data_IF_229672720815
#
_entry.id   IF_229672720815
#
_cell.length_a   1.000
_cell.length_b   1.000
_cell.length_c   1.000
_cell.angle_alpha   90.00
_cell.angle_beta   90.00
_cell.angle_gamma   90.00
#
_symmetry.space_group_name_H-M   'P 1'
#
loop_
_entity.id
_entity.type
_entity.pdbx_description
1 polymer ?
#
# COMPACT_ATOMS: atom_id res chain seq x y z
N UNK A 1 5.64 4.01 10.83
CA UNK A 1 4.77 3.37 9.95
C UNK A 1 3.75 1.67 10.39
N UNK A 2 4.00 2.10 11.52
CA UNK A 2 3.23 1.08 12.27
C UNK A 2 1.85 1.81 12.48
N UNK A 3 0.88 2.82 12.31
CA UNK A 3 0.21 3.08 12.06
C UNK A 3 -0.25 2.94 14.02
N UNK A 4 0.86 3.90 14.41
CA UNK A 4 0.38 3.72 15.94
C UNK A 4 0.97 5.54 16.57
N UNK A 5 0.81 6.48 15.58
CA UNK A 5 1.45 7.42 15.84
C UNK A 5 0.40 8.64 17.19
N UNK A 6 -0.85 7.63 17.10
CA UNK A 6 -2.02 8.18 18.20
C UNK A 6 -2.88 9.37 17.20
N UNK A 7 -2.26 9.31 15.73
CA UNK A 7 -3.36 10.53 15.26
C UNK A 7 -5.05 9.54 14.89
N UNK A 8 -5.77 10.20 15.18
CA UNK A 8 -6.87 9.70 14.28
C UNK A 8 -7.91 10.83 14.04
N UNK A 9 -7.07 11.28 12.71
CA UNK A 9 -7.64 12.25 11.94
C UNK A 9 -9.20 11.61 10.87
N UNK A 10 -10.08 12.30 10.95
CA UNK A 10 -11.43 11.47 10.01
C UNK A 10 -11.44 12.28 8.95
N UNK A 11 -12.00 11.91 7.75
CA UNK A 11 -12.18 11.93 6.88
C UNK A 11 -11.08 11.94 5.94
N UNK A 12 -10.00 11.38 5.74
CA UNK A 12 -9.01 11.53 4.64
C UNK A 12 -9.45 11.35 3.47
N UNK A 13 -10.92 10.34 3.32
CA UNK A 13 -10.84 9.59 2.33
C UNK A 13 -12.46 10.70 1.62
N UNK A 14 -12.77 11.77 2.29
CA UNK A 14 -13.80 13.04 1.91
C UNK A 14 -13.33 13.50 0.44
N UNK A 15 -14.41 13.31 -0.65
CA UNK A 15 -13.89 14.41 -1.64
C UNK A 15 -14.37 15.30 -1.12
N UNK A 16 -13.50 16.38 -1.78
CA UNK A 16 -13.73 17.90 -1.54
C UNK A 16 -14.09 18.37 -2.64
N UNK A 17 -14.66 17.64 -3.43
CA UNK A 17 -15.25 18.29 -4.93
C UNK A 17 -14.05 19.30 -5.75
N UNK A 18 -12.93 18.93 -5.32
CA UNK A 18 -11.52 20.17 -6.05
C UNK A 18 -10.26 19.19 -6.47
N UNK A 19 -9.14 19.55 -7.18
CA UNK A 19 -8.23 18.90 -7.08
C UNK A 19 -6.81 19.58 -6.19
N UNK A 20 -6.55 19.28 -5.62
CA UNK A 20 -5.47 19.41 -4.76
C UNK A 20 -4.08 19.64 -4.90
N UNK A 21 -3.24 20.48 -4.94
CA UNK A 21 -1.76 20.39 -4.94
C UNK A 21 -1.16 19.45 -3.89
N UNK A 22 -0.05 18.83 -3.88
CA UNK A 22 0.21 17.99 -2.91
C UNK A 22 0.31 18.74 -1.34
N UNK A 23 1.22 20.05 -1.89
CA UNK A 23 1.03 21.08 -0.45
C UNK A 23 0.14 21.09 -0.12
N UNK A 24 -1.23 21.42 -0.47
CA UNK A 24 -2.61 21.38 0.05
C UNK A 24 -3.11 20.68 0.53
N UNK A 25 -2.91 19.13 -0.21
CA UNK A 25 -3.10 17.87 0.34
C UNK A 25 -2.70 17.89 1.98
N UNK A 26 -1.23 18.19 1.86
CA UNK A 26 -0.21 17.71 2.98
C UNK A 26 -1.16 18.98 4.18
N UNK A 27 -0.61 20.10 4.12
CA UNK A 27 -1.47 20.89 5.03
C UNK A 27 -2.79 20.88 5.20
N UNK A 28 -3.76 20.17 4.43
CA UNK A 28 -4.86 20.02 5.06
C UNK A 28 -4.98 18.30 6.31
N UNK A 29 -4.05 17.72 6.02
CA UNK A 29 -3.72 16.46 7.17
C UNK A 29 -3.36 17.17 8.16
N UNK A 30 -1.99 17.82 7.71
CA UNK A 30 -1.79 18.85 9.52
C UNK A 30 -2.89 19.64 9.66
N UNK A 31 -3.56 20.07 9.38
CA UNK A 31 -4.93 20.95 9.95
C UNK A 31 -5.84 20.02 10.82
N UNK A 32 -6.18 19.44 9.83
CA UNK A 32 -7.06 17.87 10.61
C UNK A 32 -6.40 17.11 11.65
N UNK A 33 -5.43 16.99 11.82
CA UNK A 33 -4.72 16.25 12.82
C UNK A 33 -4.48 17.08 13.65
N UNK A 34 -4.08 18.48 13.65
CA UNK A 34 -4.19 19.23 14.81
C UNK A 34 -5.54 19.85 15.26
N UNK A 35 -6.61 19.38 14.47
CA UNK A 35 -8.30 19.19 15.02
C UNK A 35 -9.10 18.58 15.25
N UNK A 36 -7.89 17.02 14.81
CA UNK A 36 -8.96 16.03 15.39
C UNK A 36 -8.40 15.56 16.53
N UNK A 37 -9.35 14.33 17.07
CA UNK A 37 -9.17 13.53 17.99
C UNK A 37 -7.94 13.22 18.19
N UNK A 38 -7.07 12.99 19.52
CA UNK A 38 -5.76 12.45 19.54
C UNK A 38 -6.11 10.87 20.43
N UNK A 39 -5.62 9.85 19.68
CA UNK A 39 -5.57 8.53 20.76
C UNK A 39 -4.35 8.78 21.35
N UNK A 40 -4.01 7.21 21.89
CA UNK A 40 -2.87 7.09 22.70
C UNK A 40 -1.48 6.36 21.87
N UNK A 41 -0.20 7.15 21.66
CA UNK A 41 0.74 6.57 21.04
C UNK A 41 0.99 5.24 21.67
N UNK A 42 1.37 4.40 20.32
CA UNK A 42 1.88 3.11 20.54
C UNK A 42 0.55 2.18 20.63
N UNK A 43 -0.75 2.63 20.58
CA UNK A 43 -1.92 1.89 20.23
C UNK A 43 -2.13 1.92 18.76
N UNK A 44 -2.32 0.89 18.05
CA UNK A 44 -2.58 0.80 16.60
C UNK A 44 -4.22 1.42 16.20
N UNK A 45 -3.95 2.28 15.54
CA UNK A 45 -5.24 3.13 14.84
C UNK A 45 -4.20 3.13 13.13
N UNK A 46 -5.37 2.57 12.53
CA UNK A 46 -4.96 2.48 11.19
C UNK A 46 -5.69 4.46 10.75
N UNK A 47 -4.87 5.07 9.79
CA UNK A 47 -5.22 6.18 9.46
C UNK A 47 -4.14 7.02 8.63
N UNK A 48 -5.12 7.20 7.46
CA UNK A 48 -3.98 7.50 6.15
C UNK A 48 -3.65 9.11 6.39
N UNK A 49 -4.18 9.59 7.06
CA UNK A 49 -3.10 10.98 7.78
C UNK A 49 -1.78 10.81 7.79
N UNK A 50 -1.47 9.33 8.36
CA UNK A 50 0.01 8.68 8.60
C UNK A 50 1.13 9.00 7.91
N UNK A 51 0.10 8.41 6.72
CA UNK A 51 0.85 8.50 4.98
C UNK A 51 1.42 9.83 4.22
N UNK A 52 0.06 10.30 4.08
CA UNK A 52 0.12 11.76 4.07
C UNK A 52 1.65 12.32 4.55
N UNK A 53 1.46 12.53 5.89
CA UNK A 53 2.20 13.49 6.61
C UNK A 53 4.00 12.40 6.47
N UNK A 54 4.25 11.37 6.31
CA UNK A 54 5.02 10.57 5.45
C UNK A 54 5.55 11.46 4.42
N UNK A 55 4.45 11.42 3.31
CA UNK A 55 4.91 12.04 1.99
C UNK A 55 5.34 14.04 2.33
N UNK A 56 4.83 14.72 3.15
CA UNK A 56 5.38 15.67 3.66
C UNK A 56 6.39 15.80 4.01
N UNK A 57 6.95 15.17 4.91
CA UNK A 57 8.45 14.58 5.13
C UNK A 57 9.27 14.58 4.07
N UNK A 58 8.81 13.98 3.38
CA UNK A 58 9.70 13.20 1.94
C UNK A 58 10.26 14.49 1.37
N UNK A 59 8.91 15.28 0.84
CA UNK A 59 9.16 16.52 0.57
C UNK A 59 10.06 17.54 1.14
N UNK A 60 9.79 18.06 2.49
CA UNK A 60 10.66 18.70 3.05
C UNK A 60 11.80 18.07 3.18
N UNK A 61 12.42 16.68 3.15
CA UNK A 61 13.91 16.58 3.31
C UNK A 61 14.10 16.39 2.06
N UNK A 62 13.75 16.43 1.01
CA UNK A 62 14.27 16.07 -0.12
C UNK A 62 14.31 17.17 -1.18
N UNK A 63 13.35 18.22 -0.77
CA UNK A 63 13.12 19.48 -1.46
C UNK A 63 12.67 19.48 -2.63
N UNK A 64 11.78 18.33 -2.85
CA UNK A 64 11.32 17.78 -4.35
C UNK A 64 9.74 17.40 -4.14
N UNK A 65 8.59 17.86 -5.17
CA UNK A 65 7.76 17.09 -4.73
C UNK A 65 7.89 15.53 -4.21
N UNK A 66 6.61 15.02 -3.84
CA UNK A 66 6.21 13.42 -3.54
C UNK A 66 6.25 12.87 -5.11
N UNK A 67 6.04 13.37 -6.42
CA UNK A 67 5.61 12.63 -7.46
C UNK A 67 7.19 12.87 -7.88
N UNK A 68 8.12 13.54 -7.32
CA UNK A 68 9.07 13.38 -8.13
C UNK A 68 9.97 12.81 -7.83
N UNK A 69 9.87 12.33 -5.91
CA UNK A 69 10.61 11.44 -5.63
C UNK A 69 10.26 10.15 -5.75
N UNK A 70 8.82 10.05 -5.96
CA UNK A 70 8.12 8.28 -6.36
C UNK A 70 8.59 7.86 -7.77
N UNK A 71 8.60 8.75 -8.75
CA UNK A 71 8.59 8.61 -10.06
C UNK A 71 10.24 8.48 -10.34
N UNK A 72 11.49 9.06 -9.57
CA UNK A 72 13.17 9.30 -9.61
C UNK A 72 13.36 7.57 -8.88
N UNK A 73 12.58 7.01 -7.45
CA UNK A 73 13.39 6.57 -6.77
C UNK A 73 12.33 5.12 -6.96
N UNK A 74 10.91 5.21 -7.57
CA UNK A 74 10.62 3.52 -7.67
C UNK A 74 10.48 3.44 -9.21
N UNK A 75 9.83 4.56 -9.40
CA UNK A 75 9.16 4.22 -10.76
C UNK A 75 10.32 4.01 -12.14
N UNK A 76 10.48 4.97 -12.09
CA UNK A 76 12.32 5.01 -13.27
C UNK A 76 13.77 3.76 -12.69
N UNK A 77 13.21 3.87 -11.75
CA UNK A 77 14.49 2.73 -11.33
C UNK A 77 13.92 1.46 -10.97
N UNK A 78 13.06 0.88 -11.45
CA UNK A 78 12.47 -0.46 -11.67
C UNK A 78 12.11 -0.84 -12.73
N UNK A 79 12.10 0.49 -13.97
CA UNK A 79 11.17 0.11 -15.04
C UNK A 79 9.95 -0.32 -14.96
N UNK A 80 8.87 0.53 -14.15
CA UNK A 80 7.65 0.66 -14.12
C UNK A 80 6.93 0.80 -15.21
N UNK A 81 6.76 -0.18 -16.54
CA UNK A 81 5.94 1.17 -17.67
C UNK A 81 3.92 1.26 -17.49
N UNK A 82 3.56 0.47 -16.28
CA UNK A 82 1.99 0.66 -15.86
C UNK A 82 1.66 1.13 -14.47
N UNK A 83 2.98 1.65 -14.08
CA UNK A 83 2.59 2.54 -12.65
C UNK A 83 2.58 3.72 -12.83
N UNK A 84 1.61 4.03 -12.40
CA UNK A 84 1.40 6.15 -12.67
C UNK A 84 0.94 6.59 -11.23
N UNK A 85 1.57 7.89 -10.83
CA UNK A 85 0.69 8.84 -9.50
C UNK A 85 -0.56 8.96 -10.36
N UNK A 86 -1.98 9.58 -9.75
CA UNK A 86 -3.17 9.69 -10.46
C UNK A 86 -2.79 10.87 -11.85
N UNK A 87 -2.10 12.07 -11.29
CA UNK A 87 -1.90 13.31 -11.98
C UNK A 87 -0.81 13.01 -13.72
N UNK A 88 -0.07 11.54 -13.35
CA UNK A 88 0.67 11.32 -14.56
C UNK A 88 0.46 10.64 -15.33
N UNK A 89 -1.27 9.67 -15.45
CA UNK A 89 -1.62 8.95 -16.07
C UNK A 89 -1.20 9.46 -17.50
N UNK A 90 -1.15 8.72 -18.49
CA UNK A 90 -1.25 9.17 -19.81
C UNK A 90 -2.19 8.88 -20.39
N UNK A 91 -2.91 10.57 -21.35
CA UNK A 91 -4.11 10.45 -22.11
C UNK A 91 -4.51 9.74 -22.91
N UNK A 92 -3.36 8.47 -23.37
CA UNK A 92 -3.76 7.34 -24.15
C UNK A 92 -4.14 6.51 -23.27
N UNK A 93 -4.28 6.04 -21.73
CA UNK A 93 -4.05 5.04 -20.94
C UNK A 93 -5.63 5.38 -20.67
N UNK A 94 -6.65 4.34 -20.44
CA UNK A 94 -7.83 4.23 -20.02
C UNK A 94 -7.73 4.91 -18.91
N UNK A 95 -8.55 5.49 -18.09
CA UNK A 95 -8.73 5.54 -16.72
C UNK A 95 -8.98 3.98 -15.70
N UNK A 96 -8.66 3.73 -14.69
CA UNK A 96 -9.09 2.60 -13.98
C UNK A 96 -10.38 2.60 -13.59
N UNK A 97 -11.59 1.75 -14.26
CA UNK A 97 -13.02 1.64 -14.33
C UNK A 97 -13.02 0.81 -12.87
N UNK A 98 -14.04 0.81 -11.98
CA UNK A 98 -14.66 -0.42 -11.09
C UNK A 98 -16.34 -0.28 -11.46
N UNK A 99 -16.99 -1.18 -11.04
CA UNK A 99 -18.42 -1.50 -11.61
C UNK A 99 -19.28 -1.97 -10.54
N UNK A 100 -19.93 -1.07 -10.05
CA UNK A 100 -20.96 -1.68 -9.24
C UNK A 100 -21.48 -2.59 -9.04
N UNK A 101 -21.56 -3.38 -7.76
CA UNK A 101 -21.68 -4.57 -7.12
C UNK A 101 -23.21 -3.96 -6.88
N UNK A 102 -24.37 -5.08 -7.72
CA UNK A 102 -25.62 -4.85 -7.51
C UNK A 102 -26.79 -6.18 -7.84
N UNK A 103 -27.11 -6.71 -6.15
CA UNK A 103 -27.89 -8.23 -6.80
C UNK A 103 -27.27 -9.12 -7.26
N UNK A 104 -25.85 -9.35 -7.51
CA UNK A 104 -25.47 -9.83 -8.10
C UNK A 104 -25.45 -10.52 -9.69
N UNK A 105 -25.50 -8.54 -10.31
CA UNK A 105 -25.53 -8.44 -11.53
C UNK A 105 -24.09 -8.14 -11.92
N UNK A 106 -23.48 -8.30 -12.55
CA UNK A 106 -22.14 -8.09 -12.80
C UNK A 106 -21.88 -6.71 -14.33
N UNK A 107 -20.79 -5.48 -13.86
CA UNK A 107 -20.72 -4.91 -14.65
C UNK A 107 -22.16 -4.26 -15.12
N UNK A 108 -22.87 -3.24 -14.28
CA UNK A 108 -23.71 -2.66 -14.29
C UNK A 108 -23.65 -1.24 -14.64
N UNK A 109 -22.88 -0.44 -13.70
CA UNK A 109 -22.60 1.10 -13.90
C UNK A 109 -20.84 0.95 -13.37
N UNK A 110 -20.67 1.61 -14.67
CA UNK A 110 -19.35 1.72 -14.32
C UNK A 110 -18.89 3.15 -13.58
N UNK A 111 -17.47 3.00 -12.29
CA UNK A 111 -17.57 3.76 -11.77
C UNK A 111 -15.79 4.47 -11.65
N UNK A 112 -15.47 5.31 -11.91
CA UNK A 112 -14.63 6.07 -12.39
C UNK A 112 -13.30 6.70 -10.84
N UNK A 113 -12.23 6.41 -10.65
CA UNK A 113 -11.42 7.32 -10.09
C UNK A 113 -11.74 8.61 -10.18
N UNK A 114 -12.17 9.55 -8.96
CA UNK A 114 -12.20 10.89 -9.16
C UNK A 114 -11.19 11.57 -8.98
N UNK A 115 -10.15 12.25 -9.76
CA UNK A 115 -9.33 13.37 -9.81
C UNK A 115 -9.37 13.66 -8.31
N UNK A 116 -10.33 14.10 -8.07
CA UNK A 116 -10.50 15.14 -6.81
C UNK A 116 -10.16 14.78 -5.59
N UNK A 117 -10.92 13.21 -5.75
CA UNK A 117 -10.33 11.97 -3.97
C UNK A 117 -8.61 11.57 -4.14
N UNK A 118 -8.38 11.29 -5.67
CA UNK A 118 -6.88 10.55 -5.82
C UNK A 118 -5.89 12.19 -5.70
N UNK A 119 -6.20 13.22 -5.52
CA UNK A 119 -5.15 14.21 -5.53
C UNK A 119 -4.92 14.57 -4.08
N UNK A 120 -5.97 14.05 -3.01
CA UNK A 120 -5.81 14.42 -1.81
C UNK A 120 -5.07 13.33 -0.83
N UNK A 121 -4.66 11.88 -1.96
CA UNK A 121 -4.03 11.07 -1.00
C UNK A 121 -2.56 10.78 -1.72
N UNK A 122 -1.74 12.06 -1.54
CA UNK A 122 -0.15 11.75 -1.90
C UNK A 122 0.08 10.69 -0.50
N UNK A 123 0.95 9.84 -1.50
CA UNK A 123 1.69 8.13 -0.45
C UNK A 123 0.59 7.41 0.08
N UNK A 124 -0.49 7.88 0.57
CA UNK A 124 -1.84 7.01 0.74
C UNK A 124 -2.71 6.38 0.35
N UNK A 125 -2.81 6.10 -1.37
CA UNK A 125 -3.80 6.01 -2.09
C UNK A 125 -4.20 6.25 -3.16
N UNK A 126 -3.13 7.44 -3.76
CA UNK A 126 -2.73 7.82 -5.23
C UNK A 126 -1.92 7.37 -6.83
N UNK A 127 -1.65 5.71 -5.99
CA UNK A 127 -1.15 5.09 -7.15
C UNK A 127 -2.16 4.25 -8.16
N UNK A 128 -1.90 4.27 -9.20
CA UNK A 128 -2.08 2.90 -10.23
C UNK A 128 -1.11 2.17 -10.66
N UNK A 129 -1.59 0.66 -10.48
CA UNK A 129 -0.94 0.23 -10.76
C UNK A 129 -0.91 -1.19 -11.84
N UNK A 130 0.03 -2.03 -12.00
CA UNK A 130 -1.29 -3.79 -12.26
C UNK A 130 0.09 -4.42 -11.33
N UNK A 131 -0.82 -5.55 -11.35
CA UNK A 131 -0.72 -6.61 -10.64
C UNK A 131 1.06 -7.06 -10.72
N UNK A 132 2.15 -7.12 -12.41
CA UNK A 132 3.38 -7.28 -12.42
C UNK A 132 3.92 -5.97 -11.66
N UNK A 133 3.54 -5.24 -12.10
CA UNK A 133 4.57 -3.47 -12.10
C UNK A 133 4.74 -3.39 -10.01
N UNK A 134 3.71 -4.04 -9.52
CA UNK A 134 3.44 -3.98 -7.55
C UNK A 134 4.15 -5.34 -7.30
N UNK A 135 4.49 -6.12 -7.82
CA UNK A 135 5.05 -7.27 -8.08
C UNK A 135 7.02 -7.03 -7.81
N UNK A 136 7.01 -6.47 -8.90
CA UNK A 136 8.58 -5.70 -9.54
C UNK A 136 8.39 -4.46 -8.06
N UNK A 137 7.88 -3.79 -7.29
CA UNK A 137 7.98 -3.23 -6.40
C UNK A 137 8.15 -3.74 -5.10
N UNK A 138 7.83 -5.00 -4.93
CA UNK A 138 8.00 -6.21 -4.02
C UNK A 138 9.23 -6.78 -3.79
N UNK A 139 9.75 -6.77 -5.20
CA UNK A 139 11.37 -7.74 -5.70
C UNK A 139 12.29 -6.47 -5.43
N UNK A 140 11.74 -5.67 -5.72
CA UNK A 140 12.70 -4.21 -5.50
C UNK A 140 12.88 -4.07 -4.13
N UNK A 141 12.10 -4.10 -3.11
CA UNK A 141 12.27 -3.78 -1.61
C UNK A 141 13.20 -4.90 -1.17
N UNK A 142 12.66 -6.21 -1.73
CA UNK A 142 13.69 -7.04 -1.39
C UNK A 142 14.85 -7.39 -0.99
N UNK A 143 15.16 -7.49 -2.90
CA UNK A 143 16.44 -7.52 -3.40
C UNK A 143 17.78 -6.19 -3.28
N UNK A 144 17.00 -5.45 -2.59
CA UNK A 144 18.50 -3.73 -2.49
C UNK A 144 18.70 -2.88 -3.40
N UNK A 145 17.34 -3.04 -4.58
CA UNK A 145 17.15 -2.30 -5.54
C UNK A 145 16.33 -0.77 -5.25
N UNK A 146 15.61 -0.89 -4.17
CA UNK A 146 14.70 0.15 -3.66
C UNK A 146 15.20 1.14 -2.30
N UNK A 147 15.69 -0.12 -1.46
CA UNK A 147 16.27 0.18 -0.22
C UNK A 147 17.21 -0.83 0.10
N UNK A 148 17.98 -0.63 0.79
CA UNK A 148 19.20 -1.78 1.38
C UNK A 148 18.78 -2.77 2.11
N UNK A 149 19.10 -4.19 1.96
CA UNK A 149 18.75 -5.28 2.46
C UNK A 149 18.24 -4.80 4.26
N UNK A 150 19.43 -4.34 4.82
CA UNK A 150 19.23 -3.63 6.13
C UNK A 150 17.98 -2.85 6.39
N UNK A 151 17.87 -2.03 5.74
CA UNK A 151 16.94 -0.58 5.87
C UNK A 151 15.11 -1.52 5.69
N UNK A 152 15.13 -2.21 4.68
CA UNK A 152 13.78 -3.23 4.38
C UNK A 152 13.39 -3.91 5.55
N UNK A 153 14.84 -4.68 6.10
CA UNK A 153 14.45 -5.11 7.70
C UNK A 153 14.49 -4.51 8.76
N UNK A 154 15.00 -3.80 8.49
CA UNK A 154 14.52 -2.57 10.01
C UNK A 154 13.02 -1.92 9.80
N UNK A 155 12.46 -1.70 8.57
CA UNK A 155 11.39 -1.24 8.31
C UNK A 155 10.43 -2.12 8.16
N UNK A 156 10.12 -3.51 8.40
CA UNK A 156 9.19 -4.62 8.39
C UNK A 156 9.52 -5.29 9.89
N UNK A 157 11.00 -4.84 10.37
CA UNK A 157 10.36 -5.39 12.06
C UNK A 157 10.50 -4.74 13.10
N UNK A 158 9.29 -3.34 12.77
CA UNK A 158 9.15 -2.25 14.09
C UNK A 158 8.46 -3.19 15.12
N UNK A 159 9.03 -2.82 15.67
CA UNK A 159 7.93 -4.07 17.16
C UNK A 159 7.07 -2.45 17.68
N UNK A 160 5.83 -3.89 17.66
CA UNK A 160 4.28 -2.82 18.44
C UNK A 160 4.44 -4.13 19.33
N UNK A 161 3.58 -3.72 20.39
CA UNK A 161 2.68 -4.55 21.44
C UNK A 161 1.48 -5.12 20.59
N UNK A 162 0.57 -3.93 19.70
CA UNK A 162 -0.68 -3.84 19.35
C UNK A 162 -0.77 -3.98 17.68
N UNK A 163 0.45 -4.35 17.40
CA UNK A 163 -0.18 -4.77 15.64
C UNK A 163 1.24 -5.47 15.06
N UNK A 164 0.87 -6.55 14.46
CA UNK A 164 1.33 -6.88 13.60
C UNK A 164 2.03 -5.85 11.87
N UNK A 165 1.71 -4.51 12.03
CA UNK A 165 1.71 -3.99 10.96
C UNK A 165 3.32 -3.22 10.72
N UNK A 166 3.53 -3.35 9.93
CA UNK A 166 5.33 -3.20 10.03
C UNK A 166 5.47 -2.22 8.44
N UNK A 167 6.32 -1.13 8.30
CA UNK A 167 6.73 -0.69 7.01
C UNK A 167 5.60 -0.55 5.65
N UNK A 168 4.93 -0.69 6.12
CA UNK A 168 3.65 -0.57 5.00
C UNK A 168 2.80 -1.95 4.77
N UNK A 169 2.99 -3.17 5.38
CA UNK A 169 2.72 -4.43 5.49
C UNK A 169 2.06 -4.88 6.95
N UNK A 170 1.32 -5.89 6.63
CA UNK A 170 0.82 -6.83 7.83
C UNK A 170 2.19 -8.08 7.98
N UNK A 171 2.93 -8.51 8.69
CA UNK A 171 3.39 -9.58 8.39
C UNK A 171 3.19 -10.77 9.64
N UNK A 172 2.68 -11.72 8.88
CA UNK A 172 2.15 -12.76 9.95
C UNK A 172 3.23 -13.76 9.82
N UNK A 173 3.11 -14.33 11.15
CA UNK A 173 4.18 -15.59 11.62
C UNK A 173 4.08 -16.72 11.01
N UNK A 174 3.09 -16.98 9.99
CA UNK A 174 3.58 -18.30 8.91
C UNK A 174 4.67 -17.12 7.68
N UNK A 175 5.75 -16.63 8.40
CA UNK A 175 7.00 -15.67 7.10
C UNK A 175 5.47 -15.56 6.05
N UNK A 176 5.09 -14.93 5.91
CA UNK A 176 4.39 -14.32 5.15
C UNK A 176 3.71 -12.67 5.54
N UNK A 177 3.34 -12.33 4.20
CA UNK A 177 3.32 -10.47 4.24
C UNK A 177 2.34 -9.98 3.62
N UNK A 178 1.36 -9.03 3.76
CA UNK A 178 -0.27 -9.17 3.41
C UNK A 178 -0.32 -7.87 3.52
N UNK A 179 -0.87 -7.07 2.34
CA UNK A 179 -1.55 -5.55 1.98
C UNK A 179 -2.88 -5.95 1.92
N UNK A 180 -3.64 -4.62 2.02
CA UNK A 180 -5.41 -4.58 1.74
C UNK A 180 -5.53 -3.48 1.14
N UNK A 181 -6.20 -2.86 0.28
CA UNK A 181 -6.62 -1.54 -0.27
C UNK A 181 -7.89 -1.79 -0.88
N UNK A 182 -8.59 -0.87 -0.63
CA UNK A 182 -10.02 -0.14 -1.41
C UNK A 182 -9.65 1.27 -1.28
N UNK A 183 -10.46 2.01 -2.55
CA UNK A 183 -10.78 3.54 -2.22
C UNK A 183 -12.08 4.07 -2.07
N UNK A 184 -12.57 4.44 -0.92
CA UNK A 184 -13.91 4.95 -1.27
C UNK A 184 -14.75 5.48 -2.17
N UNK A 185 -15.63 5.47 -2.34
CA UNK A 185 -16.61 5.47 -3.98
C UNK A 185 -16.23 5.14 -4.43
N UNK A 186 -15.68 3.76 -4.99
CA UNK A 186 -15.21 2.76 -5.54
C UNK A 186 -15.22 1.88 -5.50
N UNK A 187 -15.45 0.88 -6.42
CA UNK A 187 -15.87 -0.63 -6.58
C UNK A 187 -14.23 -1.48 -6.41
N UNK A 188 -13.26 -0.78 -5.98
CA UNK A 188 -11.84 -1.33 -6.39
C UNK A 188 -11.34 -2.28 -5.19
N UNK A 189 -11.02 -3.23 -5.04
CA UNK A 189 -10.43 -3.95 -4.01
C UNK A 189 -9.09 -4.77 -4.28
N UNK A 190 -7.75 -4.16 -3.92
CA UNK A 190 -6.67 -4.94 -4.15
C UNK A 190 -6.36 -5.71 -2.77
N UNK A 191 -6.00 -7.07 -2.70
CA UNK A 191 -5.57 -7.59 -1.82
C UNK A 191 -4.06 -8.79 -2.29
N UNK A 192 -3.07 -8.74 -1.45
CA UNK A 192 -1.63 -9.25 -1.54
C UNK A 192 -1.46 -9.78 -0.20
N UNK A 193 -1.07 -11.56 -0.60
CA UNK A 193 -0.59 -12.24 0.52
C UNK A 193 0.54 -12.61 -0.55
N UNK A 194 2.00 -12.81 0.19
CA UNK A 194 3.03 -13.56 -0.40
C UNK A 194 3.73 -13.98 0.74
N UNK A 195 5.20 -14.97 0.24
CA UNK A 195 5.83 -15.07 1.66
C UNK A 195 7.05 -13.91 1.31
N UNK A 196 7.87 -13.38 2.79
CA UNK A 196 8.62 -12.45 2.88
C UNK A 196 9.48 -11.94 1.84
N UNK A 197 10.00 -13.66 0.69
CA UNK A 197 10.91 -13.78 -0.08
C UNK A 197 10.40 -13.20 -1.22
N UNK A 198 9.36 -13.09 -1.68
CA UNK A 198 8.22 -13.13 -2.56
C UNK A 198 8.36 -14.01 -3.21
N UNK A 199 8.96 -15.25 -2.88
CA UNK A 199 8.58 -16.58 -4.19
C UNK A 199 7.31 -16.98 -4.29
N UNK A 200 6.42 -17.20 -3.62
CA UNK A 200 4.96 -17.32 -3.82
C UNK A 200 4.07 -16.67 -3.40
N UNK A 201 2.96 -16.58 -3.82
CA UNK A 201 1.71 -15.41 -3.25
C UNK A 201 1.29 -14.63 -4.56
N UNK A 202 -0.35 -14.22 -3.77
CA UNK A 202 -1.06 -14.04 -4.87
C UNK A 202 -1.16 -12.57 -4.91
N UNK A 203 -1.24 -11.87 -5.81
CA UNK A 203 -1.49 -10.44 -6.09
C UNK A 203 -2.65 -10.10 -7.03
N UNK A 204 -3.58 -9.75 -6.54
CA UNK A 204 -5.22 -9.68 -6.73
C UNK A 204 -5.37 -7.93 -7.18
N UNK A 205 -6.52 -7.93 -7.84
CA UNK A 205 -6.74 -6.76 -7.96
C UNK A 205 -8.12 -7.25 -8.92
N UNK A 206 -9.07 -6.39 -8.24
CA UNK A 206 -10.47 -6.52 -8.57
C UNK A 206 -11.36 -5.34 -9.31
N UNK A 207 -12.12 -5.24 -9.27
CA UNK A 207 -12.51 -3.96 -9.77
C UNK A 207 -13.98 -3.82 -9.96
N UNK A 208 -14.50 -5.18 -9.38
CA UNK A 208 -15.84 -5.26 -8.71
C UNK A 208 -15.95 -6.09 -7.62
N UNK A 209 -16.28 -5.18 -6.78
CA UNK A 209 -16.36 -6.02 -4.83
C UNK A 209 -17.55 -5.50 -4.78
N UNK A 210 -18.25 -6.54 -3.61
CA UNK A 210 -19.37 -6.39 -3.20
C UNK A 210 -19.17 -5.59 -1.47
N UNK A 211 -18.39 -4.78 -1.68
CA UNK A 211 -17.97 -4.68 -0.32
C UNK A 211 -17.46 -4.86 1.13
N UNK A 212 -17.69 -6.40 0.63
CA UNK A 212 -17.15 -7.75 2.02
C UNK A 212 -15.54 -7.76 1.73
N UNK A 213 -14.61 -7.08 2.32
CA UNK A 213 -13.71 -7.55 2.57
C UNK A 213 -13.13 -9.35 2.68
N UNK A 214 -13.96 -9.82 3.65
CA UNK A 214 -14.07 -10.62 4.30
C UNK A 214 -13.91 -12.27 2.76
N UNK A 215 -14.61 -11.59 1.59
CA UNK A 215 -14.93 -12.59 0.73
C UNK A 215 -13.80 -13.06 -0.42
N UNK A 216 -12.92 -11.44 -0.67
CA UNK A 216 -12.05 -11.34 -0.89
C UNK A 216 -10.84 -11.69 -0.17
N UNK A 217 -10.51 -11.74 0.92
CA UNK A 217 -9.48 -12.44 1.39
C UNK A 217 -9.43 -14.15 1.48
N UNK A 218 -11.14 -14.38 1.48
CA UNK A 218 -11.04 -15.66 1.27
C UNK A 218 -11.14 -16.32 1.08
N UNK A 219 -11.15 -16.06 -1.03
CA UNK A 219 -10.63 -16.04 -1.94
C UNK A 219 -9.21 -16.01 -2.10
N UNK A 220 -9.09 -15.63 -1.89
CA UNK A 220 -7.10 -15.60 -1.99
C UNK A 220 -6.57 -16.56 -0.89
N UNK A 221 -6.69 -16.77 0.20
CA UNK A 221 -6.36 -17.31 0.94
C UNK A 221 -6.89 -19.13 0.40
N UNK A 222 -7.88 -19.15 -0.32
CA UNK A 222 -8.00 -20.33 -0.95
C UNK A 222 -7.20 -20.95 -2.13
N UNK A 223 -6.79 -19.67 -2.52
CA UNK A 223 -5.83 -20.39 -4.09
C UNK A 223 -4.55 -20.26 -2.85
N UNK A 224 -4.33 -19.35 -2.41
CA UNK A 224 -2.94 -19.70 -1.45
C UNK A 224 -2.75 -21.28 -1.14
N UNK A 225 -4.09 -21.47 0.01
CA UNK A 225 -3.44 -23.04 0.33
C UNK A 225 -3.65 -23.90 -0.35
N UNK A 226 -3.65 -23.71 -2.06
CA UNK A 226 -3.59 -24.88 -3.07
C UNK A 226 -2.32 -25.03 -2.99
N UNK A 227 -1.46 -23.94 -2.97
CA UNK A 227 0.03 -23.60 -3.62
C UNK A 227 0.90 -23.55 -2.07
N UNK A 228 0.39 -24.05 -0.99
CA UNK A 228 1.24 -24.26 0.24
C UNK A 228 1.86 -24.98 0.42
N UNK A 229 1.66 -26.32 0.00
CA UNK A 229 2.89 -27.32 -0.17
C UNK A 229 4.35 -26.84 -0.77
N UNK A 230 3.89 -26.30 -1.65
CA UNK A 230 5.39 -26.00 -2.48
C UNK A 230 5.74 -24.90 -1.95
N UNK A 231 4.98 -23.80 -0.65
CA UNK A 231 5.93 -22.82 -0.18
C UNK A 231 6.58 -23.14 1.08
N UNK A 232 6.54 -24.53 1.54
CA UNK A 232 7.52 -24.53 2.57
C UNK A 232 8.33 -25.79 2.68
N UNK A 233 8.44 -26.04 1.42
CA UNK A 233 9.97 -26.91 1.91
C UNK A 233 10.95 -26.95 2.20
N UNK A 234 11.24 -28.01 3.01
CA UNK A 234 12.28 -27.93 4.01
C UNK A 234 13.93 -27.15 3.89
N UNK A 235 13.92 -27.08 2.21
CA UNK A 235 15.57 -26.09 1.89
C UNK A 235 15.50 -25.04 1.78
N UNK A 236 14.54 -24.54 2.16
CA UNK A 236 14.45 -22.87 2.22
C UNK A 236 15.02 -22.40 3.56
N UNK A 237 15.14 -22.88 4.61
CA UNK A 237 15.30 -22.06 5.92
C UNK A 237 16.96 -21.70 5.64
N UNK A 238 17.83 -21.86 4.76
CA UNK A 238 18.55 -21.27 4.88
C UNK A 238 19.25 -19.87 4.30
N UNK A 239 17.97 -19.59 3.87
CA UNK A 239 18.63 -17.36 3.75
C UNK A 239 17.66 -16.84 4.58
N UNK A 240 17.52 -17.25 5.88
CA UNK A 240 16.92 -16.19 6.70
C UNK A 240 17.85 -16.58 7.84
N UNK A 241 18.99 -17.45 7.87
CA UNK A 241 20.24 -18.16 9.18
C UNK A 241 21.31 -16.77 8.34
N UNK A 242 21.21 -16.10 7.05
CA UNK A 242 22.08 -15.56 6.80
C UNK A 242 22.00 -14.17 6.93
N UNK A 243 21.06 -13.65 7.09
CA UNK A 243 20.21 -12.56 7.43
C UNK A 243 20.71 -12.27 8.79
N UNK A 244 20.48 -12.93 9.68
CA UNK A 244 20.76 -12.89 11.02
C UNK A 244 22.54 -12.87 11.17
N UNK A 245 23.11 -13.04 10.57
CA UNK A 245 24.17 -12.95 11.24
C UNK A 245 25.22 -11.72 10.22
N UNK A 246 24.49 -10.70 9.70
CA UNK A 246 24.82 -9.86 9.44
C UNK A 246 24.68 -8.31 10.93
N UNK A 247 23.71 -9.13 11.17
CA UNK A 247 23.43 -8.00 12.79
C UNK A 247 24.31 -8.63 14.08
N UNK A 248 25.37 -9.38 13.90
CA UNK A 248 26.63 -9.63 15.05
C UNK A 248 28.16 -9.41 14.54
N UNK A 249 28.13 -8.53 14.03
CA UNK A 249 29.61 -7.81 14.05
C UNK A 249 29.69 -6.25 13.74
#
# INVERSE_FOLDING_TARGET
MTHTSGIQATNTELDRGKVLSENDAINWAIDNTNNGTQGTPGTYFYNNTNYLLLAGIIIKISGQSYENNFNNRIINKLGLANTFLYQDIPSWKTDPISYVWNNGKNYQDAEYVKKTLASQLPGAGNMFTTPMDYYKIQLGLTNGSILSKSDFYYLTHLKSATTNYSGGLHLDDDHTKSAYGSLSNTHFGNWIKMTTDNRYGIIMFLNQVSGDETAQKNIGTKILDHIKPRMFDKDNNQDDQDLINISGN
#
